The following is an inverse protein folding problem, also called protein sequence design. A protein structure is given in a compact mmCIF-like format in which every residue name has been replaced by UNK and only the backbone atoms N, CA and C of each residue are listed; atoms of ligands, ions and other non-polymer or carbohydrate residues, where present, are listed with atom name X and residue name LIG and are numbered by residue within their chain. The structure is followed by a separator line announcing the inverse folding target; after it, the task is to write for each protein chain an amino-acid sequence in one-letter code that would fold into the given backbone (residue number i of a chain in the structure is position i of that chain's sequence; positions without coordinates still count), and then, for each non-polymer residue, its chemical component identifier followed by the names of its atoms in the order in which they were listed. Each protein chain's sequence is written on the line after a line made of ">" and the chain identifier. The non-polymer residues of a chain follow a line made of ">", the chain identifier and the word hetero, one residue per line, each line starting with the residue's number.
data_IF_902982401386
#
_entry.id   IF_902982401386
#
_cell.length_a   1.000
_cell.length_b   1.000
_cell.length_c   1.000
_cell.angle_alpha   90.00
_cell.angle_beta   90.00
_cell.angle_gamma   90.00
#
_symmetry.space_group_name_H-M   'P 1'
#
loop_
_entity.id
_entity.type
_entity.pdbx_description
1 polymer ?
#
# COMPACT_ATOMS: atom_id res chain seq x y z
N UNK A 1 17.63 -57.82 -44.25
CA UNK A 1 16.24 -58.16 -43.48
C UNK A 1 15.01 -57.67 -43.90
N UNK A 2 13.97 -58.33 -44.27
CA UNK A 2 12.88 -57.96 -44.43
C UNK A 2 11.82 -57.71 -44.03
N UNK A 3 10.91 -57.46 -43.59
CA UNK A 3 9.23 -57.45 -43.10
C UNK A 3 9.02 -56.03 -43.44
N UNK A 4 8.17 -55.82 -44.53
CA UNK A 4 7.50 -55.48 -45.25
C UNK A 4 6.46 -54.49 -44.26
N UNK A 5 6.05 -53.16 -45.14
CA UNK A 5 4.77 -52.51 -45.39
C UNK A 5 3.47 -52.60 -45.55
N UNK A 6 2.04 -52.49 -45.72
CA UNK A 6 2.14 -50.96 -45.33
C UNK A 6 0.18 -51.04 -44.68
N UNK A 7 -0.56 -49.40 -43.72
CA UNK A 7 -1.83 -49.61 -44.06
C UNK A 7 -1.81 -47.86 -43.81
N UNK A 8 -2.41 -47.54 -44.57
CA UNK A 8 -3.60 -46.63 -44.90
C UNK A 8 -3.72 -45.10 -43.80
N UNK A 9 -3.24 -44.23 -43.93
CA UNK A 9 -3.97 -43.08 -44.47
C UNK A 9 -4.55 -41.88 -43.68
N UNK A 10 -5.47 -40.91 -43.76
CA UNK A 10 -5.05 -39.97 -42.89
C UNK A 10 -6.09 -39.03 -41.35
N UNK A 11 -5.48 -37.85 -41.05
CA UNK A 11 -6.47 -36.53 -40.93
C UNK A 11 -7.41 -36.55 -39.68
N UNK A 12 -7.39 -36.23 -39.05
CA UNK A 12 -7.96 -35.64 -37.96
C UNK A 12 -7.45 -34.60 -37.07
N UNK A 13 -7.55 -33.41 -36.99
CA UNK A 13 -7.05 -32.59 -35.84
C UNK A 13 -8.64 -32.26 -35.11
N UNK A 14 -8.84 -32.85 -33.74
CA UNK A 14 -9.72 -32.22 -32.71
C UNK A 14 -9.20 -32.45 -31.36
N UNK A 15 -8.81 -31.45 -31.07
CA UNK A 15 -9.36 -31.12 -29.39
C UNK A 15 -9.03 -29.66 -29.01
N UNK A 16 -10.09 -28.42 -29.55
CA UNK A 16 -10.44 -27.33 -29.01
C UNK A 16 -9.77 -27.19 -27.71
N UNK A 17 -8.99 -26.61 -26.62
CA UNK A 17 -8.51 -26.38 -25.49
C UNK A 17 -10.02 -25.18 -25.21
N UNK A 18 -10.16 -25.18 -23.76
CA UNK A 18 -11.70 -24.16 -23.91
C UNK A 18 -11.22 -22.73 -23.43
N UNK A 19 -11.79 -22.16 -24.13
CA UNK A 19 -12.65 -20.90 -22.95
C UNK A 19 -11.49 -19.51 -22.71
N UNK A 20 -11.47 -18.38 -23.83
CA UNK A 20 -11.49 -17.36 -23.54
C UNK A 20 -12.05 -16.27 -24.46
N UNK A 21 -13.38 -16.36 -24.25
CA UNK A 21 -13.88 -15.51 -25.13
C UNK A 21 -14.35 -14.05 -24.35
N UNK A 22 -14.56 -12.60 -24.97
CA UNK A 22 -14.18 -12.05 -24.15
C UNK A 22 -16.04 -11.41 -23.54
N UNK A 23 -16.20 -10.77 -22.73
CA UNK A 23 -17.21 -10.71 -21.60
C UNK A 23 -18.21 -9.69 -22.32
N UNK A 24 -19.51 -10.15 -22.92
CA UNK A 24 -20.27 -9.02 -23.40
C UNK A 24 -20.58 -8.37 -22.42
N UNK A 25 -21.19 -7.08 -23.02
CA UNK A 25 -21.78 -6.09 -21.78
C UNK A 25 -22.98 -6.53 -21.67
N UNK A 26 -23.69 -6.17 -19.88
CA UNK A 26 -24.67 -6.22 -20.17
C UNK A 26 -25.81 -6.19 -20.77
N UNK A 27 -26.83 -7.03 -21.10
CA UNK A 27 -28.27 -6.55 -21.93
C UNK A 27 -28.88 -5.89 -21.10
N UNK A 28 -29.68 -4.89 -21.12
CA UNK A 28 -30.51 -3.51 -21.37
C UNK A 28 -31.48 -5.31 -20.75
N UNK A 29 -32.00 -5.25 -19.31
CA UNK A 29 -32.67 -6.13 -18.61
C UNK A 29 -34.41 -5.75 -19.62
N UNK A 30 -34.40 -6.79 -20.02
CA UNK A 30 -36.32 -7.33 -20.50
C UNK A 30 -37.06 -6.52 -19.70
N UNK A 31 -38.29 -6.28 -20.68
CA UNK A 31 -39.16 -5.53 -19.97
C UNK A 31 -40.03 -6.72 -18.68
N UNK A 32 -41.37 -6.50 -18.58
CA UNK A 32 -42.01 -6.64 -17.64
C UNK A 32 -42.13 -8.46 -17.27
N UNK A 33 -41.88 -9.25 -16.70
CA UNK A 33 -41.12 -10.68 -16.55
C UNK A 33 -42.44 -10.85 -16.82
N UNK A 34 -42.63 -12.29 -17.50
CA UNK A 34 -43.85 -13.04 -18.22
C UNK A 34 -44.95 -13.34 -17.22
N UNK A 35 -44.72 -13.60 -15.94
CA UNK A 35 -45.92 -13.32 -14.60
C UNK A 35 -47.02 -12.77 -14.82
N UNK A 36 -46.10 -10.89 -14.42
CA UNK A 36 -47.39 -10.05 -14.98
C UNK A 36 -48.11 -10.56 -16.10
N UNK A 37 -48.16 -10.55 -17.11
CA UNK A 37 -48.81 -11.04 -17.77
C UNK A 37 -49.87 -12.16 -17.80
N UNK A 38 -49.40 -13.23 -17.64
CA UNK A 38 -50.41 -14.46 -17.01
C UNK A 38 -51.34 -13.76 -15.88
N UNK A 39 -51.29 -12.68 -14.78
CA UNK A 39 -51.58 -12.17 -14.35
C UNK A 39 -52.88 -11.79 -15.05
N UNK A 40 -52.46 -10.36 -15.53
CA UNK A 40 -53.40 -9.75 -16.85
C UNK A 40 -54.12 -10.33 -17.71
N UNK A 41 -53.81 -11.34 -17.80
CA UNK A 41 -54.97 -12.62 -18.68
C UNK A 41 -56.11 -12.95 -17.77
N UNK A 42 -55.56 -13.40 -16.24
CA UNK A 42 -56.33 -14.45 -15.41
C UNK A 42 -57.42 -12.89 -15.27
N UNK A 43 -57.19 -12.19 -14.67
CA UNK A 43 -58.21 -10.41 -14.66
C UNK A 43 -58.84 -10.37 -15.61
N UNK A 44 -58.70 -11.12 -16.83
CA UNK A 44 -59.49 -10.00 -18.11
C UNK A 44 -60.56 -11.58 -18.12
N UNK A 45 -60.18 -12.71 -17.56
CA UNK A 45 -61.00 -13.72 -17.44
C UNK A 45 -62.14 -13.78 -16.33
N UNK A 46 -61.72 -13.26 -15.63
CA UNK A 46 -62.42 -12.89 -14.23
C UNK A 46 -63.88 -11.94 -14.16
N UNK A 47 -63.80 -11.48 -15.30
CA UNK A 47 -64.38 -9.75 -15.39
C UNK A 47 -65.35 -10.69 -16.75
N UNK A 48 -65.33 -11.35 -16.96
CA UNK A 48 -66.07 -12.13 -18.43
C UNK A 48 -67.23 -13.06 -17.44
N UNK A 49 -67.46 -13.49 -16.29
CA UNK A 49 -67.81 -14.24 -15.20
C UNK A 49 -68.96 -13.91 -14.34
N UNK A 50 -69.75 -13.02 -14.51
CA UNK A 50 -70.44 -12.30 -13.62
C UNK A 50 -71.73 -13.38 -12.64
N UNK A 51 -71.27 -13.26 -11.13
CA UNK A 51 -71.79 -13.11 -10.20
C UNK A 51 -71.24 -12.40 -9.00
N UNK A 52 -72.11 -11.56 -8.79
CA UNK A 52 -72.12 -10.52 -7.38
C UNK A 52 -70.84 -10.94 -5.74
N UNK A 53 -70.97 -12.04 -5.81
CA UNK A 53 -70.22 -12.71 -4.58
C UNK A 53 -68.44 -13.03 -5.19
N UNK A 54 -68.46 -12.83 -6.92
CA UNK A 54 -67.17 -12.62 -7.32
C UNK A 54 -66.84 -11.63 -7.30
N UNK A 55 -67.02 -10.32 -7.73
CA UNK A 55 -66.66 -9.10 -7.63
C UNK A 55 -65.66 -8.95 -6.34
N UNK A 56 -66.52 -9.29 -5.36
CA UNK A 56 -65.49 -9.01 -4.14
C UNK A 56 -64.33 -9.64 -3.87
N UNK A 57 -64.61 -11.15 -4.36
CA UNK A 57 -63.44 -12.13 -4.19
C UNK A 57 -62.14 -11.31 -5.26
N UNK A 58 -63.01 -11.26 -6.22
CA UNK A 58 -61.74 -10.78 -7.19
C UNK A 58 -60.75 -9.60 -6.97
N UNK A 59 -61.79 -8.19 -6.50
CA UNK A 59 -61.01 -7.36 -5.51
C UNK A 59 -60.19 -7.64 -4.82
N UNK A 60 -60.23 -8.49 -4.07
CA UNK A 60 -59.58 -9.17 -2.84
C UNK A 60 -58.08 -10.04 -3.18
N UNK A 61 -57.98 -10.85 -4.04
CA UNK A 61 -57.05 -11.54 -4.97
C UNK A 61 -56.46 -10.55 -5.61
N UNK A 62 -56.75 -9.26 -6.45
CA UNK A 62 -55.87 -8.51 -7.27
C UNK A 62 -55.48 -7.08 -5.99
N UNK A 63 -55.90 -7.21 -5.17
CA UNK A 63 -55.31 -6.50 -4.02
C UNK A 63 -54.38 -6.85 -3.58
N UNK A 64 -54.66 -8.36 -2.82
CA UNK A 64 -53.48 -9.32 -2.30
C UNK A 64 -52.00 -9.15 -3.53
N UNK A 65 -52.32 -9.53 -4.67
CA UNK A 65 -51.13 -9.67 -5.77
C UNK A 65 -50.43 -8.54 -5.74
N UNK A 66 -50.90 -6.93 -6.05
CA UNK A 66 -50.41 -5.69 -5.75
C UNK A 66 -49.93 -5.64 -4.80
N UNK A 67 -50.09 -6.27 -3.81
CA UNK A 67 -49.67 -6.22 -2.77
C UNK A 67 -48.23 -7.02 -2.42
N UNK A 68 -48.29 -7.82 -2.60
CA UNK A 68 -47.15 -8.99 -2.99
C UNK A 68 -46.11 -8.41 -3.72
N UNK A 69 -46.50 -8.03 -4.96
CA UNK A 69 -45.83 -7.28 -5.86
C UNK A 69 -45.11 -6.29 -5.27
N UNK A 70 -46.04 -5.35 -4.65
CA UNK A 70 -45.03 -4.23 -3.85
C UNK A 70 -44.00 -4.71 -2.83
N UNK A 71 -44.02 -5.70 -2.28
CA UNK A 71 -43.57 -6.51 -0.87
C UNK A 71 -41.90 -7.10 -1.45
N UNK A 72 -42.29 -7.96 -2.89
CA UNK A 72 -41.20 -8.37 -3.52
C UNK A 72 -40.09 -7.22 -3.98
N UNK A 73 -40.66 -5.72 -4.40
CA UNK A 73 -40.26 -4.50 -5.10
C UNK A 73 -39.18 -3.96 -3.79
N UNK A 74 -40.15 -3.70 -2.62
CA UNK A 74 -39.52 -3.31 -1.71
C UNK A 74 -38.51 -4.31 -0.63
N UNK A 75 -38.50 -5.46 -0.94
CA UNK A 75 -37.30 -6.52 -0.66
C UNK A 75 -36.04 -6.41 -1.37
N UNK A 76 -36.31 -6.11 -3.12
CA UNK A 76 -34.93 -6.32 -3.41
C UNK A 76 -34.39 -4.68 -3.25
N UNK A 77 -35.31 -3.44 -3.14
CA UNK A 77 -34.58 -2.23 -2.54
C UNK A 77 -34.16 -2.15 -1.59
N UNK A 78 -34.37 -3.15 -0.72
CA UNK A 78 -33.84 -3.35 0.84
C UNK A 78 -32.40 -4.02 1.26
N UNK A 79 -32.80 -5.00 -0.35
CA UNK A 79 -31.12 -5.80 -0.80
C UNK A 79 -30.30 -5.02 -1.26
N UNK A 80 -30.57 -3.89 -2.01
CA UNK A 80 -29.47 -3.33 -2.86
C UNK A 80 -28.98 -1.94 -1.72
N UNK A 81 -30.12 -1.66 -1.29
CA UNK A 81 -29.42 -0.12 0.48
C UNK A 81 -28.81 -0.82 0.93
N UNK A 82 -29.01 -2.20 1.59
CA UNK A 82 -27.62 -3.19 2.36
C UNK A 82 -26.71 -3.25 1.75
N UNK A 83 -26.26 -3.19 0.59
CA UNK A 83 -24.87 -3.83 0.07
C UNK A 83 -24.28 -2.47 -0.58
N UNK A 84 -25.23 -1.58 -0.24
CA UNK A 84 -24.71 -0.11 -0.83
C UNK A 84 -23.83 0.46 0.43
N UNK A 85 -24.70 0.25 1.38
CA UNK A 85 -24.51 0.18 2.84
C UNK A 85 -23.07 -0.80 3.52
N UNK A 86 -23.10 -1.49 3.33
CA UNK A 86 -22.15 -2.31 3.56
C UNK A 86 -20.33 -1.76 2.43
N UNK A 87 -20.76 -1.68 0.86
CA UNK A 87 -19.64 -1.21 0.27
C UNK A 87 -19.42 0.13 1.12
N UNK A 88 -20.04 1.27 1.22
CA UNK A 88 -19.58 1.93 1.52
C UNK A 88 -18.66 2.32 3.31
N UNK A 89 -19.38 1.58 4.04
CA UNK A 89 -18.94 0.89 5.32
C UNK A 89 -17.49 0.39 5.41
N UNK A 90 -17.27 -0.69 3.98
CA UNK A 90 -16.04 -1.49 3.67
C UNK A 90 -14.90 -0.36 3.23
N UNK A 91 -15.20 0.98 2.43
CA UNK A 91 -14.44 1.51 1.84
C UNK A 91 -14.06 2.37 2.93
N UNK A 92 -14.71 2.99 3.71
CA UNK A 92 -14.79 3.59 5.14
C UNK A 92 -13.55 3.01 5.95
N UNK A 93 -13.76 1.66 5.93
CA UNK A 93 -12.97 0.68 6.85
C UNK A 93 -11.33 0.50 6.41
N UNK A 94 -11.45 0.64 5.05
CA UNK A 94 -10.05 0.68 4.02
C UNK A 94 -9.32 1.94 3.92
N UNK A 95 -9.87 2.92 3.95
CA UNK A 95 -9.52 4.34 4.08
C UNK A 95 -8.90 4.38 5.83
N UNK A 96 -9.50 4.33 6.45
CA UNK A 96 -8.92 3.92 7.92
C UNK A 96 -7.95 3.40 8.11
N UNK A 97 -7.82 2.19 7.45
CA UNK A 97 -6.38 1.13 7.71
C UNK A 97 -5.37 1.58 6.79
N UNK A 98 -5.91 2.20 5.80
CA UNK A 98 -4.71 2.73 5.09
C UNK A 98 -4.01 4.40 5.91
N UNK A 99 -5.10 5.29 6.32
CA UNK A 99 -4.45 6.19 7.36
C UNK A 99 -3.91 6.06 8.77
N UNK A 100 -4.25 4.64 9.05
CA UNK A 100 -3.55 4.10 10.15
C UNK A 100 -2.25 3.67 9.70
N UNK A 101 -1.89 2.94 8.53
CA UNK A 101 -0.78 2.51 8.47
C UNK A 101 0.31 3.28 8.18
N UNK A 102 -0.42 4.60 7.53
CA UNK A 102 0.74 6.17 6.67
C UNK A 102 0.97 7.01 8.25
N UNK A 103 0.29 6.72 9.34
CA UNK A 103 0.31 7.10 10.56
C UNK A 103 1.96 6.41 11.22
N UNK A 104 1.73 5.02 10.98
CA UNK A 104 3.09 4.30 11.69
C UNK A 104 3.57 4.52 11.03
N UNK A 105 3.72 4.38 9.51
CA UNK A 105 5.26 4.80 8.40
C UNK A 105 5.85 5.89 8.83
N UNK A 106 4.82 7.14 9.25
CA UNK A 106 5.31 8.86 8.98
C UNK A 106 5.42 8.49 10.88
N UNK A 107 5.65 8.06 11.78
CA UNK A 107 6.24 7.90 13.50
C UNK A 107 7.32 7.10 13.13
N UNK A 108 7.47 6.18 12.68
CA UNK A 108 8.65 5.29 12.23
C UNK A 108 9.75 6.31 11.59
N UNK A 109 9.62 6.86 10.73
CA UNK A 109 10.38 7.86 9.98
C UNK A 109 10.86 8.62 10.91
N UNK A 110 10.19 9.34 11.58
CA UNK A 110 10.22 10.66 12.73
C UNK A 110 11.69 9.75 13.40
N UNK A 111 11.08 9.17 14.03
CA UNK A 111 12.24 8.09 14.97
C UNK A 111 13.04 7.39 14.64
N UNK A 112 13.03 7.37 12.86
CA UNK A 112 14.54 7.16 12.18
C UNK A 112 15.07 9.07 12.05
N UNK A 113 14.50 9.73 11.83
CA UNK A 113 15.19 10.99 11.54
C UNK A 113 16.03 11.23 13.54
N UNK A 114 15.20 11.11 13.97
CA UNK A 114 15.58 11.61 15.93
C UNK A 114 16.43 10.39 16.24
N UNK A 115 16.86 9.40 15.78
CA UNK A 115 18.14 8.73 16.13
C UNK A 115 19.12 8.72 15.10
N UNK A 116 18.82 9.66 14.12
CA UNK A 116 19.96 10.42 12.77
C UNK A 116 20.33 11.82 13.43
N UNK A 117 19.19 12.42 14.11
CA UNK A 117 19.98 13.71 14.56
C UNK A 117 20.88 13.93 15.61
N UNK A 118 22.09 13.54 15.46
CA UNK A 118 23.17 14.02 16.10
C UNK A 118 22.76 14.88 17.18
N UNK A 119 22.72 15.49 18.55
CA UNK A 119 22.41 16.29 19.21
C UNK A 119 23.56 17.83 18.44
N UNK A 120 22.94 19.00 18.86
CA UNK A 120 23.47 20.11 18.52
C UNK A 120 24.78 20.43 19.39
N UNK A 121 26.46 20.35 18.88
CA UNK A 121 27.14 19.91 19.87
C UNK A 121 27.86 21.58 20.22
N UNK A 122 27.71 21.61 21.07
CA UNK A 122 28.60 22.76 21.85
C UNK A 122 30.31 23.04 21.22
N UNK A 123 30.40 24.04 20.55
CA UNK A 123 32.17 23.90 19.97
C UNK A 123 31.70 23.10 18.83
N UNK A 124 31.27 23.51 17.73
CA UNK A 124 31.27 23.55 16.39
C UNK A 124 32.34 24.03 15.87
N UNK A 125 32.31 25.12 16.12
CA UNK A 125 33.34 26.12 15.27
C UNK A 125 35.04 25.26 15.57
N UNK A 126 35.16 25.10 16.85
CA UNK A 126 36.08 24.26 17.16
C UNK A 126 36.27 23.28 15.94
N UNK A 127 35.50 22.33 16.13
CA UNK A 127 34.90 21.13 15.36
C UNK A 127 35.53 21.40 13.63
N UNK A 128 34.47 22.61 13.17
CA UNK A 128 35.17 22.68 11.81
C UNK A 128 36.55 23.34 11.55
N UNK A 129 37.08 24.19 12.57
CA UNK A 129 38.48 24.65 12.56
C UNK A 129 39.60 23.41 12.47
N UNK A 130 39.21 22.40 13.26
CA UNK A 130 40.15 21.23 12.93
C UNK A 130 39.98 20.45 11.76
N UNK A 131 38.24 20.40 10.98
CA UNK A 131 38.41 19.59 10.22
C UNK A 131 38.75 20.44 8.62
N UNK A 132 38.83 22.03 8.71
CA UNK A 132 39.01 22.66 7.74
C UNK A 132 40.73 22.31 7.95
N UNK A 133 41.61 22.34 8.52
CA UNK A 133 43.20 22.11 8.94
C UNK A 133 42.89 20.50 8.59
N UNK A 134 42.02 19.28 9.03
CA UNK A 134 42.73 17.98 8.40
C UNK A 134 42.33 17.04 6.93
N UNK A 135 40.77 17.90 6.35
CA UNK A 135 40.56 17.61 5.39
C UNK A 135 39.97 18.78 4.05
N UNK A 136 40.54 20.30 4.93
CA UNK A 136 40.13 21.57 3.71
C UNK A 136 38.91 21.47 4.23
N UNK A 137 37.71 20.88 5.58
CA UNK A 137 36.54 21.49 5.51
C UNK A 137 35.80 20.75 5.12
N UNK A 138 36.17 19.55 4.20
CA UNK A 138 34.99 18.55 3.35
C UNK A 138 34.68 17.11 4.60
N UNK A 139 33.74 17.19 4.89
CA UNK A 139 33.10 16.10 5.45
C UNK A 139 32.80 14.94 5.06
N UNK A 140 32.80 15.39 3.52
CA UNK A 140 32.22 13.69 3.25
C UNK A 140 33.83 12.89 2.28
N UNK A 141 34.72 13.34 3.04
CA UNK A 141 35.93 13.35 2.16
C UNK A 141 36.05 11.36 2.32
N UNK A 142 36.94 11.00 1.27
CA UNK A 142 37.23 9.87 1.11
C UNK A 142 38.31 9.63 0.13
N UNK A 143 39.55 9.67 0.10
CA UNK A 143 40.64 9.78 -0.50
C UNK A 143 41.64 8.28 -0.74
N UNK A 144 41.48 7.42 -0.02
CA UNK A 144 41.62 5.89 0.05
C UNK A 144 42.48 5.94 1.04
N UNK A 145 43.15 7.10 1.62
CA UNK A 145 44.65 6.98 2.50
C UNK A 145 44.32 6.31 3.69
N UNK A 146 43.10 5.64 4.19
CA UNK A 146 42.83 5.09 5.50
C UNK A 146 41.87 5.98 6.54
N UNK A 147 41.51 6.95 6.51
CA UNK A 147 40.85 7.67 6.93
C UNK A 147 39.63 8.61 6.01
N UNK A 148 38.45 9.27 6.99
CA UNK A 148 37.26 9.04 6.17
C UNK A 148 36.68 10.42 6.97
N UNK A 149 36.37 11.52 6.40
CA UNK A 149 35.41 12.36 6.48
C UNK A 149 36.13 13.42 7.27
N UNK A 150 35.31 14.65 7.51
CA UNK A 150 35.85 15.89 7.83
C UNK A 150 37.37 16.17 8.59
N UNK A 151 36.74 15.29 9.97
CA UNK A 151 37.78 14.53 11.14
C UNK A 151 39.23 13.92 10.60
N UNK A 152 39.42 13.63 9.75
CA UNK A 152 39.92 12.34 9.69
C UNK A 152 39.99 11.11 10.29
N UNK A 153 39.02 10.43 10.71
CA UNK A 153 38.65 9.39 11.58
C UNK A 153 39.53 8.32 10.68
N UNK A 154 40.05 7.16 11.62
CA UNK A 154 40.50 5.81 11.44
C UNK A 154 39.13 4.92 11.34
N UNK A 155 38.88 4.07 10.84
CA UNK A 155 38.16 3.05 10.58
C UNK A 155 37.99 1.96 12.17
N UNK A 156 38.86 2.31 12.77
CA UNK A 156 39.05 1.75 13.96
C UNK A 156 38.50 2.25 15.28
N UNK A 157 39.00 3.51 15.08
CA UNK A 157 38.38 4.62 16.02
C UNK A 157 37.09 4.82 15.72
N UNK A 158 36.94 5.33 15.08
CA UNK A 158 34.90 5.28 14.52
C UNK A 158 34.22 4.27 15.45
N UNK A 159 34.64 2.80 15.20
CA UNK A 159 33.99 1.88 15.63
C UNK A 159 34.49 1.83 17.21
N UNK A 160 35.27 1.80 17.45
CA UNK A 160 35.52 1.89 19.18
C UNK A 160 34.78 3.18 19.89
N UNK A 161 34.17 4.37 19.63
CA UNK A 161 33.53 5.25 19.79
C UNK A 161 31.92 4.83 19.65
N UNK A 162 31.39 3.89 18.87
CA UNK A 162 30.33 3.07 18.80
C UNK A 162 29.48 3.87 17.26
N UNK A 163 30.43 4.07 16.37
CA UNK A 163 30.17 4.45 15.02
C UNK A 163 29.75 2.83 14.33
N UNK A 164 28.69 3.57 13.51
CA UNK A 164 28.20 2.24 12.63
C UNK A 164 28.61 2.79 11.15
N UNK A 165 28.91 1.78 9.95
CA UNK A 165 29.06 2.36 8.91
C UNK A 165 31.07 3.06 8.48
N UNK A 166 31.16 3.65 7.34
CA UNK A 166 32.02 4.83 7.62
C UNK A 166 31.76 6.15 8.26
N UNK A 167 33.00 6.90 8.14
CA UNK A 167 32.55 8.21 8.79
C UNK A 167 32.50 9.00 7.80
N UNK A 168 32.62 8.89 6.73
CA UNK A 168 32.46 10.06 5.56
C UNK A 168 30.87 9.79 4.90
N UNK A 169 30.48 8.57 5.17
CA UNK A 169 28.89 8.65 4.98
C UNK A 169 28.39 9.00 6.13
N UNK A 170 28.89 9.45 7.63
CA UNK A 170 27.94 10.26 8.31
C UNK A 170 27.77 11.60 8.56
N UNK A 171 26.98 12.22 8.94
CA UNK A 171 26.54 13.59 8.85
C UNK A 171 27.86 14.48 9.62
N UNK A 172 27.49 15.25 9.27
CA UNK A 172 28.61 16.27 10.09
C UNK A 172 28.89 15.79 11.61
N UNK A 173 27.44 16.97 11.91
CA UNK A 173 26.88 16.61 13.40
C UNK A 173 27.19 15.24 14.45
N UNK A 174 26.97 14.04 13.50
CA UNK A 174 27.24 12.68 14.08
C UNK A 174 28.82 12.62 13.94
N UNK A 175 29.71 12.82 12.78
CA UNK A 175 30.69 12.76 12.88
C UNK A 175 31.66 13.87 13.97
N UNK A 176 31.12 15.23 14.31
CA UNK A 176 31.46 15.63 15.62
C UNK A 176 30.75 14.90 16.81
N UNK A 177 29.60 14.57 16.95
CA UNK A 177 29.69 13.35 17.88
C UNK A 177 30.57 12.58 19.25
N UNK A 178 31.00 12.00 17.94
CA UNK A 178 31.92 10.47 18.02
C UNK A 178 33.26 11.43 17.91
N UNK A 179 33.41 12.49 17.55
CA UNK A 179 35.00 13.16 18.09
C UNK A 179 34.87 13.63 19.54
N UNK A 180 33.73 14.54 19.74
CA UNK A 180 33.41 14.52 20.94
C UNK A 180 33.74 12.94 22.32
N UNK A 181 33.29 12.22 22.05
CA UNK A 181 33.39 11.25 22.85
C UNK A 181 34.75 10.62 22.81
N UNK A 182 35.46 10.75 21.25
CA UNK A 182 36.93 10.63 21.10
C UNK A 182 37.64 11.28 21.95
N UNK A 183 37.52 12.53 21.93
CA UNK A 183 37.91 13.37 22.81
C UNK A 183 38.15 13.50 24.49
N UNK A 184 36.92 13.03 24.96
CA UNK A 184 36.29 12.62 26.22
C UNK A 184 37.24 11.49 26.49
N UNK A 185 37.65 10.36 25.98
CA UNK A 185 38.68 9.67 26.02
C UNK A 185 40.47 9.82 26.59
N UNK A 186 40.67 10.53 25.38
CA UNK A 186 42.20 10.94 25.22
C UNK A 186 42.74 12.51 24.94
N UNK A 187 41.51 13.06 25.54
CA UNK A 187 41.37 15.06 25.08
C UNK A 187 41.84 15.01 23.09
N UNK A 188 42.30 16.48 23.35
CA UNK A 188 43.07 16.31 21.58
C UNK A 188 44.00 15.95 20.83
N UNK A 189 44.66 14.63 21.76
CA UNK A 189 45.72 14.18 21.26
C UNK A 189 45.66 13.51 20.19
N UNK A 190 43.87 13.16 19.64
CA UNK A 190 44.19 11.93 18.44
C UNK A 190 43.99 13.20 17.37
N UNK A 191 44.63 14.04 17.49
CA UNK A 191 44.60 14.91 16.10
C UNK A 191 45.95 16.33 16.69
N UNK A 192 46.64 15.02 16.33
CA UNK A 192 48.24 16.14 17.26
C UNK A 192 48.84 16.96 16.23
N UNK A 193 48.43 16.89 15.23
CA UNK A 193 48.71 18.13 14.66
C UNK A 193 47.94 19.37 14.16
N UNK A 194 46.93 19.38 13.77
CA UNK A 194 46.21 20.41 14.22
C UNK A 194 45.23 21.26 15.18
N UNK A 195 45.29 20.04 16.38
CA UNK A 195 44.99 20.74 17.74
C UNK A 195 45.90 21.28 17.84
N UNK A 196 47.62 21.35 17.84
CA UNK A 196 48.35 21.69 18.40
C UNK A 196 48.31 23.32 17.35
N UNK A 197 48.42 23.29 16.22
CA UNK A 197 48.11 24.57 15.60
C UNK A 197 47.31 25.30 15.93
N UNK A 198 45.81 24.52 15.99
CA UNK A 198 44.69 25.33 16.86
C UNK A 198 44.89 25.72 18.38
N UNK A 199 45.84 25.58 19.28
CA UNK A 199 45.97 25.60 20.55
C UNK A 199 45.14 25.27 21.19
N UNK A 200 44.77 23.92 20.66
CA UNK A 200 44.03 23.05 21.87
C UNK A 200 44.78 22.01 22.96
N UNK A 201 44.22 22.08 23.36
CA UNK A 201 45.13 21.09 24.80
C UNK A 201 44.14 20.57 25.80
#
# INVERSE_FOLDING_TARGET
>A
MVAAEPADAPLAPSRADAAASPAQPPTPLTGPDDGTLEAVGQVAQLVAVGSSQNVVATASWISASITSAREAELAEARRVAEAEAARQAAEEAAKAEAARKAAEAAARAERARAASAAPAVAGGSVWDSLAACESGGNWAINTGNGYYGGLQFSLSSWRGVGGTGYPHEASRETQIAMAERLRSSGGWGHWPACSRKLGLR
#
